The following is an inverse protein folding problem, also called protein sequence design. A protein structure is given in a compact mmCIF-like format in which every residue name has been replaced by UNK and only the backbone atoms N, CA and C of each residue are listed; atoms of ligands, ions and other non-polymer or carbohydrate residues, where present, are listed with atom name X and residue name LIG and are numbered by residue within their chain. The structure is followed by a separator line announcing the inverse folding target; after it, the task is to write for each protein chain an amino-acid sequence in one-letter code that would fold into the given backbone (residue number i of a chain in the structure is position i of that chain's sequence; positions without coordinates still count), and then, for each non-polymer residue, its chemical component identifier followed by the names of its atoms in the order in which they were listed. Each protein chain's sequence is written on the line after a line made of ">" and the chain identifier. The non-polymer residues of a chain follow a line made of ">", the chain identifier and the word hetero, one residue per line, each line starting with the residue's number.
data_IF_210101604841
#
_entry.id   IF_210101604841
#
_cell.length_a   1.000
_cell.length_b   1.000
_cell.length_c   1.000
_cell.angle_alpha   90.00
_cell.angle_beta   90.00
_cell.angle_gamma   90.00
#
_symmetry.space_group_name_H-M   'P 1'
#
loop_
_entity.id
_entity.type
_entity.pdbx_description
1 polymer ?
#
# COMPACT_ATOMS: atom_id res chain seq x y z
N UNK A 1 -12.03 -14.75 -49.89
CA UNK A 1 -12.59 -13.46 -49.48
C UNK A 1 -12.75 -14.20 -47.95
N UNK A 2 -13.75 -15.24 -47.41
CA UNK A 2 -14.28 -15.45 -46.27
C UNK A 2 -12.95 -15.66 -45.26
N UNK A 3 -12.13 -16.82 -45.67
CA UNK A 3 -11.07 -16.76 -44.83
C UNK A 3 -10.05 -16.02 -44.37
N UNK A 4 -10.15 -14.93 -45.19
CA UNK A 4 -9.22 -13.89 -44.52
C UNK A 4 -9.40 -13.02 -44.21
N UNK A 5 -11.44 -13.17 -44.05
CA UNK A 5 -12.20 -12.39 -43.08
C UNK A 5 -11.85 -13.25 -41.29
N UNK A 6 -12.13 -14.31 -41.29
CA UNK A 6 -11.64 -14.87 -40.51
C UNK A 6 -10.34 -14.81 -39.75
N UNK A 7 -9.50 -15.07 -40.69
CA UNK A 7 -7.63 -14.94 -39.60
C UNK A 7 -7.77 -13.35 -39.44
N UNK A 8 -8.15 -12.45 -39.80
CA UNK A 8 -8.14 -10.94 -39.65
C UNK A 8 -8.69 -10.65 -38.42
N UNK A 9 -10.28 -11.52 -38.26
CA UNK A 9 -11.16 -11.23 -37.20
C UNK A 9 -10.06 -11.92 -35.65
N UNK A 10 -9.65 -12.89 -35.96
CA UNK A 10 -9.02 -14.08 -34.81
C UNK A 10 -8.15 -12.71 -34.23
N UNK A 11 -7.28 -12.77 -35.08
CA UNK A 11 -6.03 -11.63 -34.87
C UNK A 11 -6.24 -10.46 -33.85
N UNK A 12 -7.55 -9.91 -34.40
CA UNK A 12 -7.83 -8.38 -33.87
C UNK A 12 -8.60 -9.43 -32.60
N UNK A 13 -9.32 -10.37 -32.28
CA UNK A 13 -9.40 -10.93 -31.10
C UNK A 13 -8.33 -10.89 -29.99
N UNK A 14 -7.49 -11.84 -30.74
CA UNK A 14 -6.06 -11.73 -29.80
C UNK A 14 -5.34 -10.76 -29.48
N UNK A 15 -5.13 -9.36 -30.18
CA UNK A 15 -4.85 -8.27 -30.16
C UNK A 15 -5.33 -7.78 -28.91
N UNK A 16 -7.02 -7.70 -28.71
CA UNK A 16 -7.93 -7.31 -27.67
C UNK A 16 -7.57 -7.87 -26.32
N UNK A 17 -7.63 -9.44 -26.64
CA UNK A 17 -7.30 -10.24 -24.92
C UNK A 17 -5.89 -9.70 -24.97
N UNK A 18 -4.54 -9.51 -25.36
CA UNK A 18 -3.48 -9.65 -24.89
C UNK A 18 -3.50 -7.88 -24.45
N UNK A 19 -4.34 -7.14 -24.71
CA UNK A 19 -4.61 -5.61 -24.23
C UNK A 19 -5.11 -5.75 -23.06
N UNK A 20 -6.45 -6.50 -22.60
CA UNK A 20 -6.86 -6.51 -21.33
C UNK A 20 -6.10 -7.22 -20.33
N UNK A 21 -4.86 -8.36 -20.80
CA UNK A 21 -3.98 -9.19 -20.34
C UNK A 21 -2.96 -8.04 -19.42
N UNK A 22 -2.54 -7.48 -20.88
CA UNK A 22 -1.88 -6.84 -19.79
C UNK A 22 -1.64 -5.25 -19.25
N UNK A 23 -3.23 -5.24 -19.33
CA UNK A 23 -3.81 -3.80 -18.36
C UNK A 23 -3.47 -3.52 -17.29
N UNK A 24 -3.59 -4.64 -16.26
CA UNK A 24 -3.22 -4.41 -15.11
C UNK A 24 -1.71 -3.83 -14.74
N UNK A 25 -0.73 -4.74 -15.86
CA UNK A 25 0.87 -4.17 -15.46
C UNK A 25 1.16 -2.83 -15.76
N UNK A 26 0.12 -2.39 -16.76
CA UNK A 26 0.26 -0.51 -17.53
C UNK A 26 -0.44 0.02 -16.25
N UNK A 27 -1.62 -0.29 -15.72
CA UNK A 27 -1.72 0.53 -14.67
C UNK A 27 -0.74 0.88 -13.42
N UNK A 28 -0.70 -0.20 -12.82
CA UNK A 28 0.70 -0.67 -12.01
C UNK A 28 1.35 0.24 -12.53
N UNK A 29 2.62 -0.03 -13.09
CA UNK A 29 3.64 0.80 -13.62
C UNK A 29 2.98 2.44 -13.56
N UNK A 30 2.00 2.76 -14.27
CA UNK A 30 1.64 4.32 -14.28
C UNK A 30 1.78 4.40 -12.94
N UNK A 31 0.49 3.86 -12.11
CA UNK A 31 0.56 4.44 -10.82
C UNK A 31 2.14 4.05 -9.61
N UNK A 32 3.07 3.73 -10.29
CA UNK A 32 4.34 3.61 -9.50
C UNK A 32 4.86 4.99 -9.57
N UNK A 33 5.18 4.89 -10.87
CA UNK A 33 6.17 6.06 -11.38
C UNK A 33 4.85 7.28 -11.19
N UNK A 34 3.38 7.57 -10.57
CA UNK A 34 3.01 8.56 -10.13
C UNK A 34 3.54 8.68 -8.60
N UNK A 35 3.54 7.90 -7.95
CA UNK A 35 3.70 7.53 -6.66
C UNK A 35 4.77 8.58 -6.20
N UNK A 36 5.71 7.27 -7.38
CA UNK A 36 7.38 8.47 -7.31
C UNK A 36 7.56 9.68 -7.48
N UNK A 37 7.13 9.90 -8.43
CA UNK A 37 6.82 11.64 -8.41
C UNK A 37 6.19 12.62 -7.52
N UNK A 38 4.99 11.89 -7.10
CA UNK A 38 4.77 12.71 -5.66
C UNK A 38 5.49 12.91 -4.38
N UNK A 39 6.13 11.72 -4.43
CA UNK A 39 7.69 11.05 -3.30
C UNK A 39 8.95 12.45 -3.85
N UNK A 40 9.25 12.47 -4.93
CA UNK A 40 10.39 13.80 -5.45
C UNK A 40 9.66 14.88 -5.40
N UNK A 41 8.51 15.18 -5.72
CA UNK A 41 7.96 16.17 -5.41
C UNK A 41 8.53 16.81 -4.07
N UNK A 42 7.55 16.07 -3.30
CA UNK A 42 7.39 16.38 -1.95
C UNK A 42 8.99 16.20 -1.04
N UNK A 43 10.21 15.31 -1.70
CA UNK A 43 11.78 15.93 -0.77
C UNK A 43 12.36 16.92 -1.78
N UNK A 44 11.75 17.70 -2.58
CA UNK A 44 12.33 18.89 -3.21
C UNK A 44 11.87 19.49 -2.83
N UNK A 45 10.53 19.59 -2.27
CA UNK A 45 9.95 20.76 -1.39
C UNK A 45 10.42 21.64 -0.21
N UNK A 46 10.56 22.94 -0.49
CA UNK A 46 11.13 23.56 0.81
C UNK A 46 10.69 23.08 1.84
N UNK A 47 11.95 22.86 2.87
CA UNK A 47 11.13 22.39 3.79
C UNK A 47 11.00 24.03 5.01
N UNK A 48 10.11 23.73 5.83
CA UNK A 48 9.97 25.02 6.87
C UNK A 48 10.60 24.16 8.35
N UNK A 49 11.41 24.79 9.27
CA UNK A 49 11.93 24.00 10.18
C UNK A 49 10.11 24.39 11.27
N UNK A 50 10.07 23.05 11.94
CA UNK A 50 8.86 22.90 12.39
C UNK A 50 8.62 23.82 13.88
N UNK A 51 9.33 24.50 14.13
CA UNK A 51 9.31 25.45 15.52
C UNK A 51 8.40 26.69 14.39
N UNK A 52 8.58 27.15 13.36
CA UNK A 52 8.30 28.19 12.57
C UNK A 52 7.05 27.96 11.40
N UNK A 53 6.68 26.48 11.49
CA UNK A 53 5.30 25.89 10.71
C UNK A 53 4.37 26.00 11.93
N UNK A 54 3.50 26.74 10.61
CA UNK A 54 1.84 26.75 11.68
C UNK A 54 1.36 24.88 11.80
N UNK A 55 1.58 24.37 10.48
CA UNK A 55 1.08 23.69 10.15
C UNK A 55 1.37 21.85 11.35
N UNK A 56 2.86 22.45 12.09
CA UNK A 56 3.16 21.58 13.33
C UNK A 56 2.48 22.11 13.93
N UNK A 57 2.42 23.29 14.50
CA UNK A 57 1.50 23.72 15.93
C UNK A 57 0.23 22.82 15.82
N UNK A 58 -0.67 22.97 14.76
CA UNK A 58 -1.73 22.38 14.46
C UNK A 58 -2.02 21.11 14.54
N UNK A 59 -0.96 20.05 13.90
CA UNK A 59 -0.89 18.90 14.07
C UNK A 59 -0.34 18.32 15.16
N UNK A 60 0.43 19.49 16.20
CA UNK A 60 1.01 18.54 17.58
C UNK A 60 -1.00 19.11 18.94
N UNK A 61 -1.40 20.14 18.15
CA UNK A 61 -2.65 20.31 18.90
C UNK A 61 -3.94 19.47 18.75
N UNK A 62 -3.67 18.68 17.09
CA UNK A 62 -4.65 17.82 17.27
C UNK A 62 -4.36 16.21 17.63
N UNK A 63 -2.70 15.97 17.71
CA UNK A 63 -2.82 14.93 18.51
C UNK A 63 -2.43 15.03 20.22
N UNK A 64 -2.78 16.46 20.60
CA UNK A 64 -2.76 16.26 21.86
C UNK A 64 -4.48 16.04 21.93
N UNK A 65 -5.17 16.92 21.51
CA UNK A 65 -6.87 16.78 21.60
C UNK A 65 -7.39 15.59 21.41
N UNK A 66 -7.07 14.61 20.35
CA UNK A 66 -7.17 13.29 20.68
C UNK A 66 -6.97 12.08 21.15
N UNK A 67 -5.98 12.66 22.06
CA UNK A 67 -5.41 11.83 23.36
C UNK A 67 -5.86 12.38 24.31
N UNK A 68 -6.54 13.54 24.93
CA UNK A 68 -7.15 13.73 26.27
C UNK A 68 -8.34 13.56 25.96
N UNK A 69 -9.43 13.35 24.73
CA UNK A 69 -10.56 13.14 24.38
C UNK A 69 -10.86 11.78 24.16
N UNK A 70 -9.85 10.53 24.54
CA UNK A 70 -9.82 9.65 24.89
C UNK A 70 -10.20 8.94 22.98
N UNK A 71 -9.87 9.27 22.24
CA UNK A 71 -10.15 8.75 20.57
C UNK A 71 -11.88 8.79 20.79
N UNK A 72 -12.78 9.79 21.09
CA UNK A 72 -14.46 8.93 21.19
C UNK A 72 -14.62 8.83 20.01
N UNK A 73 -14.21 9.48 18.65
CA UNK A 73 -14.74 9.36 17.19
C UNK A 73 -14.28 8.12 16.95
N UNK A 74 -13.03 7.36 17.39
CA UNK A 74 -12.36 6.43 16.47
C UNK A 74 -13.33 5.26 16.59
N UNK A 75 -14.36 5.09 15.79
CA UNK A 75 -15.87 4.07 16.03
C UNK A 75 -15.75 3.50 14.52
N UNK A 76 -15.71 4.16 13.40
CA UNK A 76 -16.16 2.85 11.88
C UNK A 76 -15.48 3.76 10.94
N UNK A 77 -15.30 3.17 9.84
CA UNK A 77 -15.37 3.72 8.71
C UNK A 77 -15.04 5.05 7.82
N UNK A 78 -16.75 5.66 8.69
CA UNK A 78 -16.59 6.91 8.35
C UNK A 78 -15.12 7.79 8.81
N UNK A 79 -15.05 8.14 10.52
CA UNK A 79 -13.98 7.86 11.14
C UNK A 79 -13.02 8.17 10.33
N UNK A 80 -12.85 6.84 9.93
CA UNK A 80 -10.83 6.74 9.08
C UNK A 80 -11.09 7.42 8.26
N UNK A 81 -12.19 8.36 7.64
CA UNK A 81 -11.89 9.01 6.02
C UNK A 81 -11.72 10.76 6.28
N UNK A 82 -11.34 11.10 7.77
CA UNK A 82 -11.63 12.24 8.20
C UNK A 82 -9.97 12.78 7.82
N UNK A 83 -9.81 13.68 7.32
CA UNK A 83 -8.61 14.23 7.25
C UNK A 83 -7.72 14.84 8.86
N UNK A 84 -7.04 14.58 9.46
CA UNK A 84 -6.61 14.87 10.79
C UNK A 84 -5.84 16.48 10.60
N UNK A 85 -5.35 17.00 9.81
CA UNK A 85 -5.44 18.58 9.02
C UNK A 85 -6.06 18.89 7.92
N UNK A 86 -5.69 20.27 7.61
CA UNK A 86 -6.33 20.33 6.10
C UNK A 86 -4.48 21.05 5.98
N UNK A 87 -4.07 20.13 4.77
CA UNK A 87 -2.75 20.59 4.09
C UNK A 87 -2.98 21.96 3.21
N UNK A 88 -1.77 22.69 2.91
CA UNK A 88 -2.21 23.90 2.17
C UNK A 88 -2.49 23.70 0.93
N UNK A 89 -2.99 24.67 0.36
CA UNK A 89 -3.27 23.98 -1.49
C UNK A 89 -1.55 23.79 -1.90
N UNK A 90 -1.92 23.26 -3.38
CA UNK A 90 -1.27 22.62 -3.57
C UNK A 90 -0.50 21.56 -3.01
N UNK A 91 -0.36 20.82 -2.17
CA UNK A 91 0.03 19.43 -1.20
C UNK A 91 -0.64 18.79 -1.36
N UNK A 92 -0.41 17.87 -2.17
CA UNK A 92 -1.59 15.94 -1.93
C UNK A 92 -1.31 15.03 -0.90
N UNK A 93 0.41 15.36 -0.51
CA UNK A 93 0.83 13.99 0.82
C UNK A 93 1.34 14.76 1.87
N UNK A 94 1.13 13.96 2.50
CA UNK A 94 1.45 14.74 3.74
C UNK A 94 2.93 14.02 4.21
N UNK A 95 3.45 13.27 3.20
CA UNK A 95 4.73 12.41 3.60
C UNK A 95 5.03 11.54 2.84
N UNK A 96 5.98 10.39 2.89
CA UNK A 96 5.95 9.41 2.82
C UNK A 96 6.60 7.95 3.75
N UNK A 97 6.15 6.85 3.55
CA UNK A 97 6.24 5.69 4.73
C UNK A 97 7.41 4.49 3.06
N UNK A 98 8.26 3.80 4.08
CA UNK A 98 9.26 3.10 3.44
C UNK A 98 9.31 1.98 4.03
N UNK A 99 9.05 0.82 3.62
CA UNK A 99 9.06 -0.26 4.34
C UNK A 99 10.05 -1.34 3.19
N UNK A 100 11.92 -1.65 3.96
CA UNK A 100 12.62 -2.27 2.84
C UNK A 100 11.94 -3.80 2.96
N UNK A 101 11.71 -4.10 3.99
CA UNK A 101 11.20 -5.80 4.03
C UNK A 101 10.17 -6.38 3.02
N UNK A 102 9.58 -5.09 2.74
CA UNK A 102 8.23 -5.14 2.02
C UNK A 102 8.72 -4.69 0.58
N UNK A 103 9.82 -4.35 0.26
CA UNK A 103 10.03 -3.24 -1.51
C UNK A 103 9.13 -2.18 -1.08
N UNK A 104 8.50 -1.71 -0.07
CA UNK A 104 7.82 -0.65 -0.16
C UNK A 104 7.76 0.99 -0.28
N UNK A 105 7.68 1.90 -0.89
CA UNK A 105 7.59 3.32 -1.18
C UNK A 105 6.36 4.02 -1.24
N UNK A 106 5.64 4.30 -0.53
CA UNK A 106 4.32 5.39 -0.84
C UNK A 106 4.53 6.26 -0.69
N UNK A 107 3.34 7.12 -0.94
CA UNK A 107 2.92 8.67 -0.67
C UNK A 107 2.17 8.17 0.46
N UNK A 108 2.22 9.47 1.59
CA UNK A 108 1.13 9.27 2.44
C UNK A 108 0.03 10.38 2.68
N UNK A 109 -1.14 9.98 2.60
CA UNK A 109 -2.10 10.81 2.39
C UNK A 109 -3.02 11.24 3.95
N UNK A 110 -3.63 12.31 3.99
CA UNK A 110 -4.37 12.73 5.35
C UNK A 110 -5.85 12.11 5.24
N UNK A 111 -6.21 11.11 5.76
CA UNK A 111 -7.57 10.45 5.94
C UNK A 111 -7.88 9.44 5.02
N UNK A 112 -8.47 7.94 5.43
CA UNK A 112 -8.47 7.08 4.73
C UNK A 112 -9.40 6.67 4.10
N UNK A 113 -9.61 7.77 2.56
CA UNK A 113 -10.63 8.11 1.63
C UNK A 113 -10.32 7.10 0.16
N UNK A 114 -11.21 6.53 -0.03
CA UNK A 114 -11.30 5.67 -1.16
C UNK A 114 -10.03 5.92 -2.14
N UNK A 115 -10.33 7.24 -2.30
CA UNK A 115 -9.18 7.45 -3.12
C UNK A 115 -7.95 8.15 -2.67
N UNK A 116 -7.89 8.47 -1.88
CA UNK A 116 -6.16 8.30 -1.02
C UNK A 116 -5.63 6.78 -0.84
N UNK A 117 -6.61 6.03 -0.56
CA UNK A 117 -6.04 4.43 -0.69
C UNK A 117 -5.84 4.02 -2.11
N UNK A 118 -6.28 4.39 -3.11
CA UNK A 118 -6.07 4.21 -4.49
C UNK A 118 -4.92 4.70 -4.72
N UNK A 119 -4.45 5.68 -4.30
CA UNK A 119 -2.85 6.56 -4.79
C UNK A 119 -1.49 6.08 -3.81
N UNK A 120 -1.96 5.53 -2.51
CA UNK A 120 -1.10 5.51 -1.62
C UNK A 120 -1.17 4.95 -0.68
N UNK A 121 -0.73 4.90 0.30
CA UNK A 121 -0.95 4.80 2.03
C UNK A 121 -1.71 5.79 2.27
N UNK A 122 -2.57 6.04 3.21
CA UNK A 122 -3.48 6.81 4.08
C UNK A 122 -3.02 6.83 6.04
N UNK A 123 -3.13 7.79 6.44
CA UNK A 123 -2.96 8.05 7.89
C UNK A 123 -4.70 7.86 7.93
N UNK A 124 -4.77 7.13 9.20
CA UNK A 124 -6.10 7.09 9.42
C UNK A 124 -7.06 8.27 10.30
N UNK A 125 -8.13 8.82 10.07
CA UNK A 125 -8.64 9.87 10.44
C UNK A 125 -9.00 9.32 12.48
N UNK A 126 -9.24 9.73 13.21
CA UNK A 126 -9.31 10.07 14.47
C UNK A 126 -7.74 9.48 15.20
N UNK A 127 -6.87 9.18 14.74
CA UNK A 127 -5.67 8.89 15.21
C UNK A 127 -4.37 9.63 14.97
N UNK A 128 -3.62 9.13 15.24
CA UNK A 128 -2.25 10.94 15.56
C UNK A 128 -1.92 10.93 14.37
N UNK A 129 -1.11 12.15 13.74
CA UNK A 129 0.15 12.22 13.14
C UNK A 129 1.65 12.02 13.85
N UNK A 130 2.15 11.08 12.57
CA UNK A 130 3.40 10.70 12.71
C UNK A 130 4.69 11.88 13.22
N UNK A 131 4.26 12.44 14.25
CA UNK A 131 5.27 13.84 15.09
C UNK A 131 6.27 13.02 15.81
N UNK A 132 6.59 11.84 16.14
CA UNK A 132 7.52 11.24 16.92
C UNK A 132 7.21 11.55 18.45
N UNK A 133 6.39 12.06 18.80
CA UNK A 133 5.93 12.45 20.32
C UNK A 133 5.69 11.06 21.42
N UNK A 134 5.58 11.20 22.56
CA UNK A 134 4.57 10.13 23.25
C UNK A 134 3.40 10.20 23.12
N UNK A 135 2.70 9.24 23.89
CA UNK A 135 1.49 9.31 23.47
C UNK A 135 0.45 9.46 21.94
N UNK A 136 1.23 8.85 21.17
CA UNK A 136 0.23 8.55 19.88
C UNK A 136 0.59 7.10 19.50
N UNK A 137 -0.84 7.34 18.56
CA UNK A 137 -0.77 6.01 17.89
C UNK A 137 -0.99 6.45 16.45
N UNK A 138 0.08 6.73 15.49
CA UNK A 138 -0.24 6.88 13.72
C UNK A 138 -0.92 5.72 12.83
N UNK A 139 -2.12 5.58 12.82
CA UNK A 139 -2.79 4.27 12.25
C UNK A 139 -2.57 4.28 10.35
N UNK A 140 -1.72 3.47 9.82
CA UNK A 140 -1.69 3.60 8.86
C UNK A 140 -2.21 2.76 7.51
N UNK A 141 -3.47 2.76 7.42
CA UNK A 141 -3.75 1.98 6.74
C UNK A 141 -3.71 1.95 4.93
N UNK A 142 -3.43 0.90 3.72
CA UNK A 142 -3.17 0.70 2.98
C UNK A 142 -3.81 -0.57 2.22
N UNK A 143 -4.32 -0.69 1.11
CA UNK A 143 -4.89 -1.72 0.00
C UNK A 143 -3.43 -3.16 0.55
N UNK A 144 -4.57 -4.05 0.65
CA UNK A 144 -3.83 -5.81 0.47
C UNK A 144 -3.91 -6.35 -0.94
N UNK A 145 -2.83 -5.01 -1.58
CA UNK A 145 -2.63 -5.52 -3.03
C UNK A 145 -4.11 -4.80 -3.59
N UNK A 146 -3.93 -4.01 -4.88
CA UNK A 146 -5.05 -4.01 -5.06
C UNK A 146 -4.51 -3.51 -6.70
N UNK A 147 -5.39 -4.03 -7.89
CA UNK A 147 -5.62 -3.89 -9.20
C UNK A 147 -3.94 -4.10 -9.98
N UNK A 148 -3.25 -4.83 -9.32
CA UNK A 148 -2.26 -5.38 -9.49
C UNK A 148 -0.79 -4.33 -9.06
N UNK A 149 -1.43 -3.58 -7.79
CA UNK A 149 -0.75 -2.57 -7.04
C UNK A 149 -0.08 -3.12 -5.89
N UNK A 150 1.11 -3.22 -5.22
CA UNK A 150 1.16 -4.49 -4.25
C UNK A 150 0.83 -3.48 -2.85
N UNK A 151 1.08 -2.43 -2.76
CA UNK A 151 0.90 -1.54 -1.62
C UNK A 151 1.04 -2.27 -0.32
N UNK A 152 0.43 -2.81 0.64
CA UNK A 152 0.79 -3.92 1.83
C UNK A 152 0.33 -5.38 1.26
N UNK A 153 0.84 -5.77 -0.29
CA UNK A 153 0.74 -7.08 -0.13
C UNK A 153 1.40 -8.27 0.24
N UNK A 154 2.36 -7.70 0.85
CA UNK A 154 3.56 -8.27 1.76
C UNK A 154 3.90 -8.06 2.50
N UNK A 155 2.76 -7.48 3.68
CA UNK A 155 3.07 -6.78 5.20
C UNK A 155 2.97 -8.48 6.16
N UNK A 156 2.76 -9.68 5.40
CA UNK A 156 2.78 -10.80 6.41
C UNK A 156 4.40 -11.27 6.16
N UNK A 157 4.90 -10.68 5.66
CA UNK A 157 6.75 -10.96 5.34
C UNK A 157 7.28 -10.12 6.70
N UNK A 158 6.66 -9.31 7.41
CA UNK A 158 7.24 -8.40 8.37
C UNK A 158 7.35 -9.18 9.89
N UNK A 159 8.48 -9.28 10.18
CA UNK A 159 8.52 -9.87 11.90
C UNK A 159 8.91 -8.77 13.18
N UNK A 160 8.65 -9.09 14.42
CA UNK A 160 9.02 -8.47 15.08
C UNK A 160 10.86 -8.07 15.05
N UNK A 161 10.94 -6.72 14.82
CA UNK A 161 12.26 -5.57 14.44
C UNK A 161 12.38 -5.26 13.89
N UNK A 162 12.04 -5.97 12.37
CA UNK A 162 12.02 -4.97 11.27
C UNK A 162 11.30 -3.41 11.28
N UNK A 163 12.28 -2.82 9.90
CA UNK A 163 12.19 -1.22 10.84
C UNK A 163 11.04 -0.07 9.39
N UNK A 164 10.09 0.52 9.80
CA UNK A 164 9.91 1.39 8.93
C UNK A 164 10.00 2.71 9.33
N UNK A 165 9.73 3.13 8.11
CA UNK A 165 10.55 4.57 8.09
C UNK A 165 9.30 5.77 7.72
N UNK A 166 8.91 6.46 8.13
CA UNK A 166 7.93 7.26 7.53
C UNK A 166 8.88 9.04 7.43
N UNK A 167 8.91 9.72 6.49
CA UNK A 167 9.40 10.78 6.16
C UNK A 167 7.93 11.45 6.09
N UNK A 168 7.85 12.99 6.92
CA UNK A 168 7.17 13.85 7.42
C UNK A 168 7.52 15.17 6.80
N UNK A 169 6.68 16.16 6.85
CA UNK A 169 7.00 17.79 6.34
C UNK A 169 8.45 17.87 6.82
N UNK A 170 8.62 17.39 7.99
CA UNK A 170 9.70 18.14 8.95
C UNK A 170 10.70 17.38 9.18
N UNK A 171 11.00 15.84 9.44
CA UNK A 171 11.56 14.95 10.14
C UNK A 171 11.32 13.45 9.34
N UNK A 172 12.60 12.73 9.10
CA UNK A 172 11.99 11.42 9.24
C UNK A 172 12.40 10.07 10.48
N UNK A 173 11.61 9.80 10.62
CA UNK A 173 11.03 9.02 11.49
C UNK A 173 11.19 7.70 11.64
N UNK A 174 11.83 6.98 12.14
CA UNK A 174 12.07 5.21 12.56
C UNK A 174 11.34 4.76 13.15
N UNK A 175 10.39 4.06 13.11
CA UNK A 175 9.58 2.39 14.13
C UNK A 175 10.47 1.34 13.71
N UNK A 176 10.24 0.17 14.80
CA UNK A 176 10.68 -1.05 14.53
C UNK A 176 9.25 -2.01 14.84
N UNK A 177 8.53 -3.15 14.03
CA UNK A 177 8.08 -4.00 14.69
C UNK A 177 7.86 -4.36 16.18
N UNK A 178 6.79 -4.03 16.79
CA UNK A 178 7.12 -4.13 18.82
C UNK A 178 5.97 -5.71 18.30
N UNK A 179 4.85 -5.76 17.57
CA UNK A 179 3.79 -7.11 18.08
C UNK A 179 2.84 -7.16 16.28
N UNK A 180 2.49 -8.56 16.10
CA UNK A 180 1.56 -8.64 14.73
C UNK A 180 0.45 -9.31 15.33
N UNK A 181 -0.34 -8.39 15.03
CA UNK A 181 -1.83 -9.49 15.70
C UNK A 181 -3.01 -9.64 14.01
N UNK A 182 -3.70 -10.26 14.12
CA UNK A 182 -5.20 -10.39 13.23
C UNK A 182 -6.25 -9.77 14.07
N UNK A 183 -7.38 -9.12 13.74
CA UNK A 183 -8.06 -8.56 14.86
C UNK A 183 -9.69 -8.64 13.76
N UNK A 184 -10.55 -8.35 14.30
CA UNK A 184 -12.01 -8.09 13.56
C UNK A 184 -12.14 -6.37 13.08
N UNK A 185 -12.70 -6.14 12.31
CA UNK A 185 -12.90 -4.82 10.96
C UNK A 185 -13.21 -3.97 12.39
N UNK A 186 -14.31 -4.48 13.25
CA UNK A 186 -14.78 -3.30 14.52
C UNK A 186 -14.50 -2.80 15.37
N UNK A 187 -13.34 -3.82 15.86
CA UNK A 187 -12.07 -3.80 16.97
C UNK A 187 -11.29 -2.67 16.81
N UNK A 188 -11.89 -1.43 16.93
CA UNK A 188 -11.11 0.38 17.13
C UNK A 188 -10.33 0.37 18.20
N UNK A 189 -10.50 -0.29 19.53
CA UNK A 189 -9.69 -0.58 20.75
C UNK A 189 -8.24 -1.10 20.61
N UNK A 190 -7.98 -2.05 19.48
CA UNK A 190 -6.63 -2.62 19.58
C UNK A 190 -6.09 -1.46 18.73
N UNK A 191 -6.63 -0.49 18.29
CA UNK A 191 -5.35 0.61 17.20
C UNK A 191 -5.72 1.84 17.93
N UNK A 192 -6.10 1.90 19.30
CA UNK A 192 -5.80 3.33 20.06
C UNK A 192 -4.69 3.40 20.74
N UNK A 193 -4.17 4.38 20.87
CA UNK A 193 -3.33 5.82 21.60
C UNK A 193 -2.90 4.17 22.98
N UNK A 194 -1.50 3.99 23.25
CA UNK A 194 -0.85 3.26 24.36
C UNK A 194 -0.05 4.70 24.90
N UNK A 195 -0.83 4.73 26.19
CA UNK A 195 0.15 5.74 27.25
C UNK A 195 1.36 5.82 27.14
N UNK A 196 2.32 6.66 26.90
CA UNK A 196 3.89 7.01 27.44
C UNK A 196 4.66 6.36 26.16
N UNK A 197 3.76 5.69 24.59
CA UNK A 197 4.43 5.37 23.61
C UNK A 197 4.38 6.27 22.66
N UNK A 198 5.29 5.90 21.88
CA UNK A 198 5.31 6.72 20.02
C UNK A 198 5.31 5.56 19.17
N UNK A 199 4.12 5.70 18.60
CA UNK A 199 3.56 4.55 18.07
C UNK A 199 2.84 4.87 16.60
N UNK A 200 3.50 3.74 15.50
CA UNK A 200 2.87 3.84 13.87
C UNK A 200 2.01 2.40 14.24
N UNK A 201 1.07 2.59 13.69
CA UNK A 201 0.14 0.64 13.49
C UNK A 201 -0.24 0.77 12.01
N UNK A 202 0.46 -0.37 11.56
CA UNK A 202 0.31 -0.50 9.86
C UNK A 202 -0.92 -1.45 10.00
N UNK A 203 -1.98 -1.22 9.51
CA UNK A 203 -3.23 -2.22 9.30
C UNK A 203 -3.80 -2.33 7.69
N UNK A 204 -3.79 -3.26 7.58
CA UNK A 204 -4.70 -3.80 6.10
C UNK A 204 -5.78 -4.70 6.12
N UNK A 205 -6.93 -5.37 5.18
CA UNK A 205 -7.41 -6.09 4.77
C UNK A 205 -6.66 -7.76 4.93
N UNK A 206 -7.35 -8.82 5.71
CA UNK A 206 -7.29 -10.16 5.70
C UNK A 206 -8.39 -10.73 5.47
N UNK A 207 -8.03 -12.42 5.19
CA UNK A 207 -6.61 -12.33 4.09
C UNK A 207 -6.81 -11.76 3.00
N UNK A 208 -5.55 -12.01 2.01
CA UNK A 208 -5.70 -11.21 0.29
C UNK A 208 -6.90 -11.98 -0.20
N UNK A 209 -7.42 -10.73 -0.64
CA UNK A 209 -8.64 -10.84 -1.38
C UNK A 209 -10.39 -11.70 -0.57
N UNK A 210 -9.46 -11.32 0.66
CA UNK A 210 -11.38 -11.98 0.90
C UNK A 210 -12.28 -10.98 1.51
N UNK A 211 -12.16 -9.53 1.14
CA UNK A 211 -12.80 -8.24 1.08
C UNK A 211 -13.02 -7.72 2.19
N UNK A 212 -12.26 -8.37 3.22
CA UNK A 212 -11.55 -7.38 4.75
C UNK A 212 -12.45 -8.60 5.40
N UNK A 213 -12.59 -9.47 5.46
CA UNK A 213 -13.25 -10.43 6.56
C UNK A 213 -12.23 -9.96 8.11
N UNK A 214 -11.12 -9.98 8.22
CA UNK A 214 -10.29 -9.37 9.16
C UNK A 214 -9.48 -8.52 8.94
N UNK A 215 -8.74 -8.06 9.79
CA UNK A 215 -7.37 -7.12 9.91
C UNK A 215 -6.33 -7.42 10.13
N UNK A 216 -5.57 -7.53 9.50
CA UNK A 216 -3.89 -7.71 9.62
C UNK A 216 -3.38 -6.48 10.56
N UNK A 217 -3.18 -6.15 11.40
CA UNK A 217 -2.28 -5.13 11.96
C UNK A 217 -0.31 -5.59 12.72
N UNK A 218 0.03 -4.53 12.48
CA UNK A 218 1.49 -4.50 12.65
C UNK A 218 1.51 -2.92 13.49
N UNK A 219 2.09 -3.33 14.96
CA UNK A 219 2.36 -2.43 15.69
C UNK A 219 3.92 -2.21 15.70
N UNK A 220 4.49 -0.70 15.65
CA UNK A 220 5.52 -0.32 15.19
C UNK A 220 5.47 0.63 16.51
N UNK A 221 6.76 0.38 17.37
CA UNK A 221 7.66 1.61 18.53
C UNK A 221 8.85 2.31 17.81
N UNK A 222 8.43 3.24 18.44
CA UNK A 222 9.96 4.31 18.27
C UNK A 222 11.18 3.63 18.43
N UNK A 223 12.22 3.97 17.31
CA UNK A 223 13.64 3.14 16.87
C UNK A 223 14.59 4.25 18.09
N UNK A 224 14.83 4.02 18.87
CA UNK A 224 15.72 5.24 19.77
C UNK A 224 17.17 4.29 19.73
N UNK A 225 17.27 3.55 18.40
CA UNK A 225 18.27 2.74 18.44
C UNK A 225 18.81 1.75 19.49
N UNK A 226 17.85 1.27 20.48
CA UNK A 226 18.12 0.26 21.28
C UNK A 226 18.06 -0.93 20.71
N UNK A 227 18.26 -2.00 20.48
CA UNK A 227 17.70 -3.28 20.31
C UNK A 227 16.93 -4.11 20.88
N UNK A 228 15.96 -4.41 20.11
CA UNK A 228 14.70 -4.71 20.90
C UNK A 228 14.98 -6.51 21.35
N UNK A 229 15.39 -6.41 22.41
CA UNK A 229 15.25 -8.12 23.18
C UNK A 229 14.40 -8.61 22.06
N UNK A 230 14.64 -9.68 21.46
CA UNK A 230 13.27 -10.29 21.17
C UNK A 230 12.85 -11.06 22.49
N UNK A 231 11.67 -10.46 23.13
CA UNK A 231 10.88 -11.56 23.39
C UNK A 231 10.42 -12.05 23.01
N UNK A 232 10.96 -13.89 23.11
CA UNK A 232 10.33 -14.82 22.39
C UNK A 232 8.40 -14.46 22.17
N UNK A 233 7.70 -13.42 21.87
CA UNK A 233 6.60 -12.92 21.93
C UNK A 233 5.95 -14.36 20.62
N UNK A 234 5.46 -15.25 20.71
CA UNK A 234 4.72 -15.95 20.31
C UNK A 234 4.54 -14.79 19.33
N UNK A 235 4.63 -14.71 17.84
CA UNK A 235 3.88 -14.59 17.08
C UNK A 235 2.65 -15.50 16.47
N UNK A 236 1.48 -14.68 17.34
CA UNK A 236 0.37 -15.92 17.00
C UNK A 236 0.23 -16.06 15.82
N UNK A 237 0.91 -16.72 14.73
CA UNK A 237 0.40 -17.64 13.77
C UNK A 237 -0.74 -18.30 14.43
N UNK A 238 -1.59 -17.27 14.64
CA UNK A 238 -3.00 -17.75 14.91
C UNK A 238 -2.79 -19.18 13.61
N UNK A 239 -3.05 -20.20 13.88
CA UNK A 239 -3.10 -21.51 13.04
C UNK A 239 -4.41 -21.31 12.34
N UNK A 240 -5.35 -20.78 12.94
CA UNK A 240 -6.41 -20.97 12.46
C UNK A 240 -6.81 -19.95 11.22
N UNK A 241 -5.85 -19.03 10.71
CA UNK A 241 -6.12 -17.92 9.69
C UNK A 241 -4.68 -18.05 8.93
N UNK A 242 -5.61 -18.80 7.77
CA UNK A 242 -4.97 -19.01 6.20
C UNK A 242 -4.16 -17.76 6.08
N UNK A 243 -2.67 -18.35 5.57
CA UNK A 243 -1.68 -17.28 4.75
C UNK A 243 -1.79 -16.40 3.80
N UNK A 244 -1.70 -15.44 3.31
CA UNK A 244 -1.72 -15.11 2.22
C UNK A 244 -0.93 -15.48 1.23
N UNK A 245 0.40 -15.62 1.19
CA UNK A 245 1.44 -16.33 0.70
C UNK A 245 0.70 -17.19 -0.32
N UNK A 246 0.36 -18.20 -0.23
CA UNK A 246 -0.05 -19.02 -1.17
C UNK A 246 -0.74 -18.34 -2.49
N UNK A 247 -1.91 -17.59 -1.58
CA UNK A 247 -2.62 -16.85 -3.07
C UNK A 247 -1.80 -15.68 -3.89
N UNK A 248 -1.26 -15.45 -3.04
CA UNK A 248 0.30 -14.28 -4.09
C UNK A 248 1.05 -15.37 -4.59
N UNK A 249 1.31 -16.11 -4.31
CA UNK A 249 2.40 -16.93 -5.47
C UNK A 249 1.68 -17.56 -6.55
N UNK A 250 0.17 -17.97 -6.19
CA UNK A 250 -0.35 -18.31 -6.96
C UNK A 250 -0.82 -17.49 -8.21
N UNK A 251 -1.22 -16.08 -8.05
CA UNK A 251 -0.97 -15.19 -8.39
C UNK A 251 -0.07 -14.67 -9.93
N UNK A 252 0.88 -14.73 -8.79
CA UNK A 252 1.76 -14.31 -9.83
C UNK A 252 2.72 -15.37 -10.87
N UNK A 253 2.26 -16.86 -10.72
CA UNK A 253 2.46 -18.12 -11.22
C UNK A 253 1.59 -17.88 -12.16
N UNK A 254 0.16 -17.90 -12.51
CA UNK A 254 -0.57 -17.75 -13.40
C UNK A 254 -0.77 -16.49 -14.40
N UNK A 255 0.06 -15.44 -13.77
CA UNK A 255 0.31 -14.43 -14.59
C UNK A 255 1.37 -14.49 -15.09
N UNK A 256 2.79 -15.31 -15.01
CA UNK A 256 3.72 -15.63 -15.51
C UNK A 256 3.37 -17.03 -16.91
N UNK A 257 2.86 -17.88 -16.55
CA UNK A 257 2.08 -18.84 -17.22
C UNK A 257 1.57 -17.91 -18.38
N UNK A 258 0.34 -17.37 -18.01
CA UNK A 258 -0.78 -16.35 -19.07
C UNK A 258 0.15 -15.43 -20.13
N UNK A 259 1.99 -14.95 -19.95
CA UNK A 259 2.37 -14.29 -20.68
C UNK A 259 3.13 -15.46 -21.53
N UNK A 260 3.81 -16.96 -21.19
CA UNK A 260 4.17 -17.49 -21.87
C UNK A 260 3.51 -17.67 -22.77
N UNK A 261 2.19 -18.24 -22.34
CA UNK A 261 0.54 -18.53 -23.50
C UNK A 261 0.45 -17.42 -24.39
N UNK A 262 0.53 -15.94 -24.10
CA UNK A 262 0.39 -14.90 -25.33
C UNK A 262 2.08 -14.97 -26.23
N UNK A 263 2.73 -15.63 -25.83
CA UNK A 263 4.21 -15.44 -26.41
C UNK A 263 4.45 -16.49 -27.35
N UNK A 264 3.90 -17.81 -27.11
CA UNK A 264 3.85 -18.60 -27.93
C UNK A 264 2.78 -18.35 -29.23
N UNK A 265 1.52 -18.18 -28.93
CA UNK A 265 0.21 -17.26 -30.33
C UNK A 265 1.21 -16.48 -31.06
N UNK A 266 1.47 -15.29 -30.30
CA UNK A 266 2.17 -14.03 -31.04
C UNK A 266 3.27 -14.91 -32.16
N UNK A 267 4.04 -16.01 -31.61
CA UNK A 267 4.77 -16.53 -32.52
C UNK A 267 4.33 -17.63 -33.78
N UNK A 268 3.61 -18.13 -33.01
CA UNK A 268 2.45 -18.95 -34.13
C UNK A 268 1.78 -18.00 -35.49
N UNK A 269 1.30 -16.57 -34.78
CA UNK A 269 1.03 -15.72 -35.65
C UNK A 269 1.77 -14.85 -36.74
N UNK A 270 2.53 -14.86 -36.00
CA UNK A 270 3.77 -14.32 -36.68
C UNK A 270 4.98 -15.34 -37.82
N UNK A 271 4.71 -16.29 -37.24
CA UNK A 271 4.84 -17.57 -38.77
C UNK A 271 4.24 -17.62 -39.52
N UNK A 272 3.11 -17.55 -39.22
CA UNK A 272 1.93 -17.95 -40.25
C UNK A 272 1.80 -16.95 -41.38
N UNK A 273 2.16 -15.73 -40.87
CA UNK A 273 1.86 -14.68 -41.68
C UNK A 273 3.17 -14.51 -42.37
N UNK A 274 4.35 -14.70 -42.44
CA UNK A 274 5.34 -15.09 -42.94
C UNK A 274 5.43 -15.89 -43.90
N UNK A 275 4.59 -17.02 -44.01
CA UNK A 275 4.17 -18.18 -44.60
C UNK A 275 3.13 -17.91 -45.67
N UNK A 276 2.00 -16.69 -45.48
CA UNK A 276 1.30 -16.85 -46.49
C UNK A 276 1.68 -15.25 -47.34
N UNK A 277 2.72 -14.40 -46.91
CA UNK A 277 3.28 -13.63 -47.60
C UNK A 277 4.29 -14.22 -48.68
N UNK A 278 5.38 -15.57 -48.46
CA UNK A 278 6.57 -16.18 -48.89
C UNK A 278 5.50 -16.91 -50.47
N UNK A 279 3.77 -17.56 -49.93
CA UNK A 279 3.03 -17.64 -51.00
C UNK A 279 2.56 -17.03 -51.73
N UNK A 280 2.05 -15.62 -51.85
CA UNK A 280 1.50 -14.66 -52.71
C UNK A 280 2.62 -14.14 -53.35
N UNK A 281 3.85 -14.26 -52.90
CA UNK A 281 4.73 -13.28 -53.94
C UNK A 281 5.30 -14.50 -55.30
N UNK A 282 4.88 -15.81 -55.30
CA UNK A 282 5.42 -16.64 -56.52
C UNK A 282 3.76 -17.00 -57.24
N UNK A 283 3.53 -16.30 -57.72
CA UNK A 283 2.16 -16.09 -58.38
C UNK A 283 1.94 -14.72 -59.42
#
# INVERSE_FOLDING_TARGET
>A
MKRNLMNILGIILIGIGTFVFLSPIFFSYKQQKNADQEIEAFEKAKKVPKEKDPLYKEAIQYNQKIYTEGQKNLKDVWSYRTSPIKLKAGKSNFGYIRIKKMDVKLPLYLGATLENMRKGAAIMGETSLPLGTKNSNCVIAAHHGYQGIPYFREIEKLNVGDRVIIQNPWEKLSYRVEQIKIIQPDDSDQIKIRKGKDMVTLLTCHPYRSHGKYRYVVYCIRDHGQKIVEKKNNTIKDTHFQSSEWDIQREKLCHMIGLGILLIFWIIIIKNWKGTIRKGGKA
#
